data_IF_274544005323
#
_entry.id   IF_274544005323
#
_cell.length_a   1.000
_cell.length_b   1.000
_cell.length_c   1.000
_cell.angle_alpha   90.00
_cell.angle_beta   90.00
_cell.angle_gamma   90.00
#
_symmetry.space_group_name_H-M   'P 1'
#
loop_
_entity.id
_entity.type
_entity.pdbx_description
1 polymer ?
#
# COMPACT_ATOMS: atom_id res chain seq x y z
N UNK A 1 -10.79 -33.71 -26.72
CA UNK A 1 -9.03 -33.26 -26.26
C UNK A 1 -8.95 -31.67 -27.37
N UNK A 2 -8.69 -30.93 -26.78
CA UNK A 2 -8.54 -29.50 -27.35
C UNK A 2 -7.07 -29.29 -27.14
N UNK A 3 -6.43 -28.69 -28.68
CA UNK A 3 -4.95 -28.51 -28.80
C UNK A 3 -5.28 -27.90 -29.51
N UNK A 4 -5.63 -26.40 -29.70
CA UNK A 4 -5.60 -24.97 -29.99
C UNK A 4 -4.74 -24.36 -29.41
N UNK A 5 -4.38 -22.77 -30.48
CA UNK A 5 -3.24 -21.77 -29.25
C UNK A 5 -4.44 -21.14 -28.47
N UNK A 6 -4.12 -20.41 -27.04
CA UNK A 6 -5.07 -19.38 -26.42
C UNK A 6 -3.92 -18.24 -26.42
N UNK A 7 -4.37 -17.22 -26.67
CA UNK A 7 -3.69 -16.17 -26.41
C UNK A 7 -4.50 -15.39 -25.02
N UNK A 8 -3.98 -14.38 -23.78
CA UNK A 8 -4.76 -13.61 -22.62
C UNK A 8 -4.86 -12.38 -23.57
N UNK A 9 -5.89 -11.57 -23.20
CA UNK A 9 -5.83 -10.21 -22.77
C UNK A 9 -6.60 -9.99 -21.44
N UNK A 10 -6.16 -8.86 -21.14
CA UNK A 10 -6.37 -7.95 -19.72
C UNK A 10 -7.03 -6.85 -19.66
N UNK A 11 -8.25 -6.57 -18.92
CA UNK A 11 -8.50 -4.40 -18.74
C UNK A 11 -6.77 -4.02 -18.02
N UNK A 12 -6.26 -4.25 -17.57
CA UNK A 12 -5.15 -4.15 -16.73
C UNK A 12 -4.19 -2.79 -17.53
N UNK A 13 -4.19 -1.81 -18.11
CA UNK A 13 -3.30 -1.07 -18.98
C UNK A 13 -1.77 -1.39 -18.50
N UNK A 14 -1.28 -1.56 -17.68
CA UNK A 14 -0.47 -1.75 -16.97
C UNK A 14 0.73 -3.54 -17.55
N UNK A 15 -0.41 -3.87 -17.62
CA UNK A 15 -0.26 -5.53 -17.57
C UNK A 15 0.63 -5.78 -18.35
N UNK A 16 1.36 -7.03 -17.86
CA UNK A 16 2.69 -7.59 -18.22
C UNK A 16 1.95 -9.14 -18.73
N UNK A 17 1.79 -9.70 -19.73
CA UNK A 17 0.93 -11.11 -20.63
C UNK A 17 2.08 -11.65 -21.36
N UNK A 18 1.78 -13.20 -21.13
CA UNK A 18 2.77 -14.09 -21.61
C UNK A 18 2.61 -14.29 -23.15
N UNK A 19 3.37 -15.04 -23.64
CA UNK A 19 3.40 -14.97 -25.14
C UNK A 19 1.80 -15.99 -25.33
N UNK A 20 0.98 -16.40 -26.53
CA UNK A 20 0.16 -17.19 -26.78
C UNK A 20 0.93 -18.64 -26.35
N UNK A 21 0.11 -19.45 -25.75
CA UNK A 21 0.49 -21.17 -25.67
C UNK A 21 -0.33 -22.00 -26.30
N UNK A 22 0.11 -23.24 -27.40
CA UNK A 22 -0.67 -24.02 -27.39
C UNK A 22 -0.88 -25.22 -26.26
N UNK A 23 -2.29 -25.59 -26.05
CA UNK A 23 -2.47 -26.47 -25.15
C UNK A 23 -2.48 -27.51 -25.63
N UNK A 24 -2.17 -28.56 -24.09
CA UNK A 24 -1.72 -29.66 -24.28
C UNK A 24 -2.81 -30.41 -23.60
N UNK A 25 -3.66 -31.69 -24.38
CA UNK A 25 -4.66 -31.99 -23.99
C UNK A 25 -5.53 -31.07 -23.25
N UNK A 26 -6.32 -29.71 -24.06
CA UNK A 26 -6.85 -29.04 -23.76
C UNK A 26 -6.48 -28.21 -22.09
N UNK A 27 -5.13 -28.58 -21.79
CA UNK A 27 -4.65 -27.32 -20.33
C UNK A 27 -3.02 -26.57 -21.19
N UNK A 28 -3.00 -25.47 -20.17
CA UNK A 28 -1.69 -24.46 -20.38
C UNK A 28 -1.91 -23.88 -18.85
N UNK A 29 -0.82 -23.25 -18.67
CA UNK A 29 -0.57 -22.92 -17.14
C UNK A 29 -0.32 -21.23 -17.59
N UNK A 30 -0.43 -20.30 -17.47
CA UNK A 30 0.33 -18.90 -18.05
C UNK A 30 0.05 -18.19 -17.05
N UNK A 31 1.30 -17.52 -16.38
CA UNK A 31 1.40 -15.97 -15.50
C UNK A 31 1.52 -14.83 -16.56
N UNK A 32 0.60 -14.14 -15.97
CA UNK A 32 -0.07 -12.97 -15.81
C UNK A 32 0.53 -12.07 -14.40
N UNK A 33 1.19 -10.76 -14.68
CA UNK A 33 1.30 -9.81 -14.19
C UNK A 33 0.32 -8.28 -13.67
N UNK A 34 -0.45 -8.37 -12.91
CA UNK A 34 -1.10 -7.15 -13.15
C UNK A 34 -0.91 -5.92 -12.26
N UNK A 35 -0.51 -4.71 -13.11
CA UNK A 35 0.31 -3.64 -12.05
C UNK A 35 -0.38 -2.07 -12.14
N UNK A 36 -1.69 -2.23 -12.25
CA UNK A 36 -2.82 -0.80 -12.70
C UNK A 36 -3.66 -1.33 -11.11
N UNK A 37 -3.63 -0.66 -10.74
CA UNK A 37 -4.48 -0.71 -9.06
C UNK A 37 -5.53 -0.58 -9.77
N UNK A 38 -6.85 -1.24 -8.92
CA UNK A 38 -8.52 -1.23 -9.55
C UNK A 38 -9.23 -2.20 -9.82
N UNK A 39 -10.84 -2.59 -10.37
CA UNK A 39 -11.09 -4.14 -10.55
C UNK A 39 -10.12 -4.15 -11.64
N UNK A 40 -9.71 -5.52 -12.23
CA UNK A 40 -9.05 -5.84 -13.39
C UNK A 40 -10.16 -7.24 -13.97
N UNK A 41 -9.68 -8.11 -15.03
CA UNK A 41 -9.70 -8.69 -15.48
C UNK A 41 -8.93 -9.50 -16.93
N UNK A 42 -9.27 -10.56 -16.36
CA UNK A 42 -8.43 -11.49 -17.74
C UNK A 42 -9.36 -12.47 -18.77
N UNK A 43 -9.02 -12.01 -19.94
CA UNK A 43 -9.49 -13.17 -21.05
C UNK A 43 -8.77 -13.66 -21.69
N UNK A 44 -9.18 -15.71 -21.67
CA UNK A 44 -8.57 -16.13 -22.50
C UNK A 44 -9.28 -16.69 -23.66
N UNK A 45 -8.54 -16.45 -24.75
CA UNK A 45 -9.37 -16.51 -25.86
C UNK A 45 -8.47 -17.67 -27.27
N UNK A 46 -8.72 -18.40 -27.93
CA UNK A 46 -7.82 -19.01 -29.77
C UNK A 46 -8.64 -18.40 -30.42
N UNK A 47 -8.67 -16.98 -30.57
CA UNK A 47 -8.86 -16.00 -32.13
C UNK A 47 -9.63 -16.47 -32.60
N UNK A 48 -10.70 -17.10 -32.37
CA UNK A 48 -11.80 -17.66 -33.11
C UNK A 48 -12.84 -16.37 -32.97
N UNK A 49 -13.60 -16.23 -33.77
CA UNK A 49 -15.12 -14.81 -33.25
C UNK A 49 -16.17 -15.88 -33.56
N UNK A 50 -16.15 -16.35 -32.58
CA UNK A 50 -17.22 -17.65 -32.01
C UNK A 50 -16.82 -17.60 -29.96
N UNK A 51 -17.48 -17.04 -29.62
CA UNK A 51 -17.88 -17.32 -27.95
C UNK A 51 -17.75 -18.63 -27.57
N UNK A 52 -17.71 -19.58 -28.60
CA UNK A 52 -17.43 -21.81 -28.05
C UNK A 52 -16.39 -21.67 -27.05
N UNK A 53 -15.19 -20.83 -26.62
CA UNK A 53 -13.86 -21.57 -25.78
C UNK A 53 -13.59 -20.27 -24.97
N UNK A 54 -14.34 -19.15 -25.10
CA UNK A 54 -12.91 -18.07 -24.35
C UNK A 54 -13.96 -18.44 -22.74
N UNK A 55 -12.90 -17.57 -21.94
CA UNK A 55 -12.85 -17.83 -20.65
C UNK A 55 -12.65 -16.27 -19.61
N UNK A 56 -13.49 -15.90 -19.71
CA UNK A 56 -12.96 -14.96 -18.58
C UNK A 56 -12.63 -14.90 -16.84
N UNK A 57 -11.76 -14.32 -16.03
CA UNK A 57 -11.80 -14.02 -15.16
C UNK A 57 -12.17 -12.52 -14.36
N UNK A 58 -13.45 -12.28 -14.26
CA UNK A 58 -13.58 -10.87 -13.20
C UNK A 58 -13.32 -10.13 -12.74
N UNK A 59 -12.94 -9.05 -11.68
CA UNK A 59 -13.59 -8.64 -10.71
C UNK A 59 -12.19 -8.92 -9.67
N UNK A 60 -10.76 -8.82 -10.78
CA UNK A 60 -9.93 -9.07 -10.18
C UNK A 60 -9.16 -7.55 -8.98
N UNK A 61 -9.38 -7.70 -8.00
CA UNK A 61 -9.01 -6.35 -7.05
C UNK A 61 -7.32 -6.20 -6.71
N UNK A 62 -6.49 -5.46 -8.13
CA UNK A 62 -5.57 -5.06 -8.09
C UNK A 62 -4.95 -4.34 -7.08
N UNK A 63 -4.61 -4.07 -5.30
CA UNK A 63 -5.11 -2.86 -4.57
C UNK A 63 -3.76 -1.96 -4.73
N UNK A 64 -3.62 -0.64 -5.27
CA UNK A 64 -2.66 0.51 -4.52
C UNK A 64 -2.57 0.57 -3.19
N UNK A 65 -3.52 0.27 -2.49
CA UNK A 65 -3.41 0.65 -0.60
C UNK A 65 -1.80 0.79 -0.26
N UNK A 66 -1.13 1.64 -0.59
CA UNK A 66 -0.38 1.85 0.79
C UNK A 66 -0.63 1.61 1.55
N UNK A 67 -0.59 -0.07 2.60
CA UNK A 67 -1.55 -0.65 3.11
C UNK A 67 -0.94 -0.26 4.50
N UNK A 68 -1.21 1.04 5.12
CA UNK A 68 -1.23 1.72 6.05
C UNK A 68 -1.85 0.99 7.15
N UNK A 69 -0.74 -0.06 7.96
CA UNK A 69 -1.16 -0.58 8.80
C UNK A 69 -0.81 0.27 10.36
N UNK A 70 -1.64 -0.14 11.10
CA UNK A 70 -1.56 0.80 12.13
C UNK A 70 -0.58 0.53 13.48
N UNK A 71 0.27 1.15 13.49
CA UNK A 71 1.51 1.26 14.19
C UNK A 71 1.13 1.28 15.81
N UNK A 72 0.88 2.72 15.92
CA UNK A 72 0.44 3.12 17.41
C UNK A 72 -0.44 4.22 17.37
N UNK A 73 -0.48 4.45 18.36
CA UNK A 73 -1.82 5.53 18.57
C UNK A 73 -1.49 5.89 20.28
N UNK A 74 -1.90 7.32 20.75
CA UNK A 74 -1.53 8.22 21.67
C UNK A 74 -2.79 9.09 21.76
N UNK A 75 -3.31 9.96 23.13
CA UNK A 75 -3.88 11.03 23.02
C UNK A 75 -3.10 12.39 23.56
N UNK A 76 -3.18 13.69 22.45
CA UNK A 76 -2.49 14.44 22.12
C UNK A 76 -3.23 15.43 23.93
N UNK A 77 -2.93 16.54 24.19
CA UNK A 77 -3.13 17.67 25.22
C UNK A 77 -4.80 18.48 24.97
N UNK A 78 -5.26 18.42 23.71
CA UNK A 78 -6.54 18.66 23.28
C UNK A 78 -7.55 17.22 23.61
N UNK A 79 -6.94 16.12 23.94
CA UNK A 79 -7.84 14.94 24.29
C UNK A 79 -8.00 14.07 22.94
N UNK A 80 -7.25 14.39 21.51
CA UNK A 80 -7.64 14.23 20.42
C UNK A 80 -6.76 12.98 20.50
N UNK A 81 -7.35 11.80 19.49
CA UNK A 81 -6.75 10.89 19.21
C UNK A 81 -5.84 10.66 18.01
N UNK A 82 -4.25 10.67 18.18
CA UNK A 82 -3.77 10.35 17.40
C UNK A 82 -3.51 9.14 17.37
N UNK A 83 -3.21 8.85 15.48
CA UNK A 83 -2.56 7.64 14.89
C UNK A 83 -1.36 7.89 14.02
N UNK A 84 -0.87 6.99 14.70
CA UNK A 84 0.41 6.41 13.73
C UNK A 84 0.15 4.93 12.72
N UNK A 85 0.08 5.24 11.48
CA UNK A 85 0.19 4.04 10.43
C UNK A 85 1.55 4.21 9.52
N UNK A 86 2.08 3.11 9.00
CA UNK A 86 3.27 3.02 8.10
C UNK A 86 2.69 1.85 7.22
N UNK A 87 2.95 1.98 6.12
CA UNK A 87 2.96 1.50 4.74
C UNK A 87 4.47 0.73 4.45
N UNK A 88 4.93 0.06 5.59
CA UNK A 88 6.18 -0.79 5.67
C UNK A 88 7.51 -0.38 4.76
N UNK A 89 7.16 0.63 3.91
CA UNK A 89 8.32 0.87 2.92
C UNK A 89 8.60 2.65 2.77
N UNK A 90 8.73 3.36 3.97
CA UNK A 90 9.41 4.37 4.24
C UNK A 90 8.48 5.44 4.44
N UNK A 91 7.16 5.16 4.28
CA UNK A 91 5.89 5.99 4.94
C UNK A 91 4.96 6.16 5.83
N UNK A 92 4.73 7.14 6.57
CA UNK A 92 4.42 7.19 7.56
C UNK A 92 3.07 8.00 7.36
N UNK A 93 1.73 7.70 8.17
CA UNK A 93 0.76 8.51 7.89
C UNK A 93 0.53 9.09 9.30
N UNK A 94 0.03 10.55 9.86
CA UNK A 94 -0.01 10.62 11.39
C UNK A 94 -1.38 11.26 11.08
N UNK A 95 -2.63 10.39 11.51
CA UNK A 95 -3.95 11.47 11.76
C UNK A 95 -4.19 11.79 12.94
N UNK A 96 -4.93 12.97 13.13
CA UNK A 96 -5.64 13.32 14.39
C UNK A 96 -7.03 13.55 14.35
N UNK A 97 -7.88 12.99 15.29
CA UNK A 97 -9.48 12.75 15.34
C UNK A 97 -9.69 13.32 16.48
N UNK A 98 -11.34 13.99 16.43
CA UNK A 98 -11.48 14.32 17.65
C UNK A 98 -12.09 13.31 18.36
N UNK A 99 -12.94 13.69 19.52
CA UNK A 99 -14.06 12.72 20.13
C UNK A 99 -15.45 12.28 19.32
N UNK A 100 -14.82 12.85 18.32
CA UNK A 100 -16.39 12.02 17.26
C UNK A 100 -15.99 11.76 15.98
N UNK A 101 -14.61 11.46 16.52
CA UNK A 101 -13.79 10.38 15.22
C UNK A 101 -13.65 11.31 13.85
N UNK A 102 -14.14 12.81 13.53
CA UNK A 102 -13.53 13.38 12.59
C UNK A 102 -12.05 13.51 12.17
N UNK A 103 -11.76 13.47 11.31
CA UNK A 103 -10.14 13.80 10.71
C UNK A 103 -9.98 15.30 11.29
N UNK A 104 -8.84 15.99 12.19
CA UNK A 104 -8.51 17.03 12.30
C UNK A 104 -7.59 17.76 11.17
N UNK A 105 -6.35 16.49 11.44
CA UNK A 105 -5.78 16.59 10.60
C UNK A 105 -5.03 15.60 10.23
N UNK A 106 -4.49 15.52 9.30
CA UNK A 106 -3.85 14.02 8.22
C UNK A 106 -2.90 14.28 7.72
N UNK A 107 -1.58 13.67 8.14
CA UNK A 107 -0.37 14.39 7.83
C UNK A 107 0.97 13.00 6.95
N UNK A 108 1.23 12.89 5.75
CA UNK A 108 2.17 11.97 5.17
C UNK A 108 3.64 12.39 5.25
N UNK A 109 4.87 11.44 6.30
CA UNK A 109 5.73 11.74 6.46
C UNK A 109 7.03 10.42 6.04
N UNK A 110 7.68 10.95 5.29
CA UNK A 110 8.62 9.84 4.61
C UNK A 110 9.98 10.17 4.58
N UNK A 111 10.40 8.74 4.76
CA UNK A 111 12.06 8.53 5.25
C UNK A 111 12.57 7.37 3.95
N UNK A 112 13.23 7.37 3.19
CA UNK A 112 13.71 6.41 2.48
C UNK A 112 14.48 5.78 3.59
N UNK A 113 14.36 4.24 3.30
CA UNK A 113 14.73 3.22 4.45
C UNK A 113 14.77 3.23 5.51
N UNK A 114 13.62 3.97 6.26
CA UNK A 114 13.11 3.88 8.07
C UNK A 114 11.90 3.29 8.04
N UNK A 115 11.61 3.03 9.06
CA UNK A 115 10.12 2.73 9.48
C UNK A 115 9.59 3.69 10.57
N UNK A 116 8.50 4.30 10.82
CA UNK A 116 8.07 4.49 11.70
C UNK A 116 7.44 3.40 12.62
N UNK A 117 7.67 3.75 14.14
CA UNK A 117 7.58 2.77 15.09
C UNK A 117 6.24 3.29 16.15
N UNK A 118 6.66 4.42 16.60
CA UNK A 118 6.10 4.87 17.42
C UNK A 118 5.72 6.49 17.28
N UNK A 119 4.19 6.96 18.19
CA UNK A 119 3.75 8.31 18.19
C UNK A 119 3.17 8.55 19.79
N UNK A 120 4.20 9.61 19.89
CA UNK A 120 3.72 9.74 21.43
C UNK A 120 3.79 11.71 21.96
N UNK A 121 2.76 11.94 22.47
CA UNK A 121 2.20 12.90 22.45
C UNK A 121 2.89 13.72 23.88
N UNK A 122 3.57 14.38 23.90
CA UNK A 122 4.17 14.90 25.34
C UNK A 122 3.02 16.56 25.79
N UNK A 123 3.38 16.47 27.29
CA UNK A 123 2.98 17.30 27.66
C UNK A 123 3.56 19.10 27.69
N UNK A 124 4.40 19.31 26.75
CA UNK A 124 4.66 20.55 26.13
C UNK A 124 3.85 20.82 24.81
N UNK A 125 2.71 19.61 24.27
CA UNK A 125 2.06 20.39 23.11
C UNK A 125 2.62 19.87 21.96
N UNK A 126 4.02 18.87 22.05
CA UNK A 126 5.00 18.56 20.86
C UNK A 126 3.95 16.94 20.69
N UNK A 127 4.13 16.58 19.44
CA UNK A 127 3.74 14.94 19.33
C UNK A 127 5.06 14.64 18.55
N UNK A 128 5.54 13.54 19.55
CA UNK A 128 7.14 12.58 18.88
C UNK A 128 6.09 11.70 17.73
N UNK A 129 7.28 11.84 17.00
CA UNK A 129 7.08 10.69 15.86
C UNK A 129 8.26 9.77 16.10
N UNK A 130 8.44 8.67 16.13
CA UNK A 130 10.16 8.31 16.03
C UNK A 130 10.10 6.90 15.03
N UNK A 131 11.52 7.04 14.29
CA UNK A 131 11.37 6.37 13.18
C UNK A 131 12.73 5.32 13.77
N UNK A 132 12.59 3.98 13.22
CA UNK A 132 14.06 3.27 12.88
C UNK A 132 14.39 2.95 11.88
N UNK A 133 16.08 3.21 11.09
CA UNK A 133 16.61 2.62 10.06
C UNK A 133 16.61 1.13 10.46
N UNK A 134 17.14 0.56 8.93
CA UNK A 134 17.82 -0.72 9.14
C UNK A 134 18.94 -0.78 10.07
N UNK A 135 19.72 0.52 9.53
CA UNK A 135 21.18 0.00 10.61
C UNK A 135 20.83 0.31 12.01
N UNK A 136 19.97 0.69 12.61
CA UNK A 136 19.87 0.57 14.51
C UNK A 136 19.79 2.08 14.44
N UNK A 137 19.79 3.14 13.92
CA UNK A 137 19.81 4.46 14.29
C UNK A 137 17.96 4.39 14.24
N UNK A 138 17.92 5.87 15.42
CA UNK A 138 16.69 6.25 15.63
C UNK A 138 16.59 7.72 15.06
N UNK A 139 15.59 8.47 14.49
CA UNK A 139 14.98 9.21 14.72
C UNK A 139 13.56 10.01 15.54
N UNK A 140 13.54 11.30 15.75
CA UNK A 140 12.79 11.61 17.00
C UNK A 140 12.30 12.84 15.89
N UNK A 141 11.20 13.00 15.42
CA UNK A 141 10.58 14.10 14.71
C UNK A 141 9.77 14.83 15.84
N UNK A 142 9.50 15.72 16.17
CA UNK A 142 8.47 16.65 16.62
C UNK A 142 7.51 17.08 15.90
N UNK A 143 6.22 17.38 15.80
CA UNK A 143 5.23 17.69 15.20
C UNK A 143 4.11 18.84 16.44
N UNK A 144 4.06 19.82 16.31
CA UNK A 144 3.08 20.60 16.38
C UNK A 144 1.62 20.20 16.69
N UNK A 145 0.54 21.05 17.49
CA UNK A 145 -0.53 20.40 17.39
C UNK A 145 -1.69 20.36 16.46
N UNK A 146 -0.88 21.04 15.40
CA UNK A 146 -1.19 20.85 13.79
C UNK A 146 -1.02 19.39 13.41
N UNK A 147 -0.35 19.13 13.56
CA UNK A 147 0.22 18.04 13.21
C UNK A 147 1.82 17.88 11.79
N UNK A 148 2.02 19.51 11.98
CA UNK A 148 3.51 19.96 10.98
C UNK A 148 4.55 19.63 11.90
N UNK A 149 5.64 18.92 11.06
CA UNK A 149 7.04 18.75 11.55
C UNK A 149 7.54 20.45 11.98
N UNK A 150 8.16 19.94 13.00
CA UNK A 150 8.97 21.39 13.67
C UNK A 150 10.76 21.05 13.90
N UNK A 151 10.81 19.89 14.33
CA UNK A 151 12.60 19.48 14.35
C UNK A 151 12.53 18.18 13.71
N UNK A 152 13.37 17.68 13.63
CA UNK A 152 13.54 16.12 13.40
C UNK A 152 15.23 15.98 13.96
N UNK A 153 15.54 15.15 14.83
CA UNK A 153 16.83 14.63 15.16
C UNK A 153 17.18 13.26 15.13
N UNK A 154 18.01 12.66 14.69
CA UNK A 154 18.74 11.35 14.46
C UNK A 154 19.76 10.91 15.81
N UNK A 155 19.65 9.25 16.43
CA UNK A 155 20.53 9.02 17.47
C UNK A 155 20.88 8.07 16.85
N UNK A 156 22.16 7.46 17.36
CA UNK A 156 22.31 6.25 16.98
C UNK A 156 23.47 5.88 16.46
N UNK A 157 23.57 4.83 15.85
CA UNK A 157 23.61 3.42 15.70
C UNK A 157 23.57 2.96 17.33
N UNK A 158 22.50 2.16 17.82
CA UNK A 158 22.01 1.59 19.24
C UNK A 158 22.18 -0.15 19.54
#
# INVERSE_FOLDING_TARGET
SYSGTVQLTSSDPGAVLPASMLLTHGVGTFTVTLNTPGLQSIRASDGTLADSLGGSQTGIIVDNSTNYAQVDTTVDLNKDTVLLLDNLSGSALVQTLDSHFNVLHSNNFTIAGWTAIKVAAGGDGLTRLVWTSSGGTQAVWLLNANGFLTSAETFGPF
#
